data_IF_375192320534
#
_entry.id   IF_375192320534
#
_cell.length_a   1.000
_cell.length_b   1.000
_cell.length_c   1.000
_cell.angle_alpha   90.00
_cell.angle_beta   90.00
_cell.angle_gamma   90.00
#
_symmetry.space_group_name_H-M   'P 1'
#
loop_
_entity.id
_entity.type
_entity.pdbx_description
1 polymer ?
#
# COMPACT_ATOMS: atom_id res chain seq x y z
N UNK A 1 6.44 25.69 -23.45
CA UNK A 1 5.80 24.57 -22.31
C UNK A 1 6.27 23.08 -22.34
N UNK A 2 7.09 23.47 -20.98
CA UNK A 2 7.31 22.36 -20.10
C UNK A 2 6.94 22.22 -18.86
N UNK A 3 7.51 20.71 -18.82
CA UNK A 3 6.38 19.70 -17.36
C UNK A 3 6.21 21.19 -15.93
N UNK A 4 7.80 21.33 -16.64
CA UNK A 4 8.30 22.41 -15.12
C UNK A 4 7.26 23.44 -14.70
N UNK A 5 6.75 23.87 -15.50
CA UNK A 5 5.68 25.03 -15.77
C UNK A 5 4.13 24.59 -15.11
N UNK A 6 4.05 23.94 -15.18
CA UNK A 6 2.44 23.08 -15.12
C UNK A 6 2.22 23.55 -13.56
N UNK A 7 0.83 23.87 -12.89
CA UNK A 7 0.12 23.83 -11.63
C UNK A 7 0.68 22.60 -11.45
N UNK A 8 1.27 22.63 -9.77
CA UNK A 8 1.10 21.16 -8.78
C UNK A 8 0.21 20.35 -9.00
N UNK A 9 -1.35 20.89 -9.09
CA UNK A 9 -2.36 19.72 -8.61
C UNK A 9 -2.29 19.09 -10.94
N UNK A 10 -2.13 19.53 -11.61
CA UNK A 10 -1.56 18.85 -12.83
C UNK A 10 -0.98 17.82 -12.96
N UNK A 11 0.50 18.47 -12.15
CA UNK A 11 1.32 17.25 -11.77
C UNK A 11 1.20 15.87 -11.10
N UNK A 12 -0.26 16.33 -9.67
CA UNK A 12 -0.72 15.58 -9.18
C UNK A 12 -1.41 14.44 -10.25
N UNK A 13 -2.48 14.83 -10.76
CA UNK A 13 -3.56 13.97 -12.25
C UNK A 13 -2.12 13.22 -12.85
N UNK A 14 -1.06 13.67 -13.34
CA UNK A 14 -0.02 12.79 -13.98
C UNK A 14 0.03 11.43 -13.63
N UNK A 15 0.58 12.22 -12.03
CA UNK A 15 0.95 11.08 -11.08
C UNK A 15 0.03 10.11 -10.71
N UNK A 16 -1.25 10.40 -10.55
CA UNK A 16 -2.26 9.71 -10.44
C UNK A 16 -3.01 8.30 -11.51
N UNK A 17 -2.05 8.59 -13.00
CA UNK A 17 -2.64 8.14 -14.42
C UNK A 17 -1.05 7.08 -14.07
N UNK A 18 -0.34 7.07 -14.00
CA UNK A 18 0.84 6.91 -13.75
C UNK A 18 1.29 5.56 -13.50
N UNK A 19 1.60 4.68 -14.22
CA UNK A 19 2.30 2.89 -13.40
C UNK A 19 3.16 3.53 -12.47
N UNK A 20 3.69 3.12 -11.74
CA UNK A 20 5.08 2.51 -10.43
C UNK A 20 6.25 3.28 -11.30
N UNK A 21 6.78 2.31 -12.69
CA UNK A 21 7.85 2.50 -13.38
C UNK A 21 7.97 3.86 -13.60
N UNK A 22 6.75 4.17 -14.18
CA UNK A 22 6.73 5.48 -14.95
C UNK A 22 7.06 6.83 -14.10
N UNK A 23 6.52 6.72 -13.14
CA UNK A 23 6.15 7.76 -11.66
C UNK A 23 7.42 7.70 -11.14
N UNK A 24 8.29 6.54 -11.38
CA UNK A 24 9.95 6.79 -10.87
C UNK A 24 10.98 7.24 -11.80
N UNK A 25 10.28 6.92 -12.70
CA UNK A 25 11.47 7.87 -14.09
C UNK A 25 10.89 9.39 -13.87
N UNK A 26 10.01 9.27 -13.69
CA UNK A 26 9.55 11.27 -13.46
C UNK A 26 10.13 11.53 -12.15
N UNK A 27 10.04 10.96 -11.03
CA UNK A 27 10.68 11.30 -9.91
C UNK A 27 12.61 11.97 -9.70
N UNK A 28 13.01 10.43 -10.73
CA UNK A 28 14.50 10.58 -10.87
C UNK A 28 15.32 12.24 -11.88
N UNK A 29 14.04 12.76 -12.85
CA UNK A 29 14.59 13.61 -13.73
C UNK A 29 14.67 14.48 -12.97
N UNK A 30 14.33 15.04 -12.22
CA UNK A 30 14.34 16.65 -11.46
C UNK A 30 14.09 17.14 -10.18
N UNK A 31 14.52 17.49 -9.50
CA UNK A 31 14.47 17.71 -7.58
C UNK A 31 12.69 18.27 -7.62
N UNK A 32 11.99 18.99 -8.36
CA UNK A 32 10.95 19.74 -8.17
C UNK A 32 9.99 18.53 -8.80
N UNK A 33 10.34 17.89 -9.75
CA UNK A 33 8.82 16.67 -9.94
C UNK A 33 9.34 15.55 -8.59
N UNK A 34 10.66 15.35 -8.46
CA UNK A 34 10.93 14.83 -7.19
C UNK A 34 9.57 14.96 -6.28
N UNK A 35 10.18 16.45 -5.28
CA UNK A 35 8.98 16.82 -4.23
C UNK A 35 7.55 16.52 -4.28
N UNK A 36 7.28 17.03 -5.82
CA UNK A 36 5.81 16.58 -6.23
C UNK A 36 5.27 15.59 -6.77
N UNK A 37 6.67 14.73 -6.81
CA UNK A 37 5.25 13.34 -6.94
C UNK A 37 6.15 12.32 -5.99
N UNK A 38 7.03 12.37 -5.04
CA UNK A 38 7.38 11.09 -4.52
C UNK A 38 6.12 10.97 -3.26
N UNK A 39 6.04 11.66 -3.12
CA UNK A 39 4.09 11.27 -2.05
C UNK A 39 3.51 10.62 -3.12
N UNK A 40 3.24 10.24 -3.90
CA UNK A 40 2.95 9.48 -5.19
C UNK A 40 2.93 8.14 -5.19
N UNK A 41 4.39 8.33 -5.33
CA UNK A 41 5.35 7.21 -5.36
C UNK A 41 5.30 6.32 -4.00
N UNK A 42 4.89 6.74 -3.00
CA UNK A 42 5.06 6.14 -1.98
C UNK A 42 3.28 5.18 -1.46
N UNK A 43 3.02 6.46 -1.93
CA UNK A 43 1.23 6.00 -1.86
C UNK A 43 1.35 4.85 -2.35
N UNK A 44 1.46 4.58 -4.13
CA UNK A 44 1.48 3.82 -4.95
C UNK A 44 2.16 2.41 -4.55
N UNK A 45 3.20 2.68 -3.66
CA UNK A 45 3.92 1.45 -3.36
C UNK A 45 3.35 0.68 -2.52
N UNK A 46 2.68 1.73 -1.13
CA UNK A 46 1.88 1.36 -0.18
C UNK A 46 0.27 0.39 -0.59
N UNK A 47 -0.29 1.10 -1.67
CA UNK A 47 -1.13 0.59 -2.60
C UNK A 47 -0.89 -0.93 -2.93
N UNK A 48 0.09 -0.88 -3.51
CA UNK A 48 0.77 -2.49 -4.09
C UNK A 48 0.96 -3.27 -2.77
N UNK A 49 1.54 -2.87 -2.24
CA UNK A 49 2.19 -3.73 -0.74
C UNK A 49 0.65 -4.54 -0.12
N UNK A 50 -0.14 -3.41 -0.25
CA UNK A 50 -1.45 -3.74 0.72
C UNK A 50 -2.21 -4.90 -0.94
N UNK A 51 -2.33 -4.40 -1.59
CA UNK A 51 -2.86 -5.01 -2.55
C UNK A 51 -2.25 -6.94 -2.41
N UNK A 52 -0.93 -6.75 -2.99
CA UNK A 52 -0.17 -7.71 -2.59
C UNK A 52 -0.24 -8.65 -1.83
N UNK A 53 -0.52 -8.19 -0.38
CA UNK A 53 -0.58 -8.81 1.20
C UNK A 53 -2.15 -9.62 0.84
N UNK A 54 -3.38 -9.01 0.51
CA UNK A 54 -4.24 -9.43 0.35
C UNK A 54 -4.00 -11.11 -0.38
N UNK A 55 -3.65 -10.82 -1.89
CA UNK A 55 -2.87 -12.08 -2.76
C UNK A 55 -2.55 -13.02 -1.78
N UNK A 56 -1.86 -12.39 -1.36
CA UNK A 56 -0.91 -13.89 -0.73
C UNK A 56 -2.07 -14.04 0.57
N UNK A 57 -2.61 -13.82 1.06
CA UNK A 57 -3.57 -14.27 2.19
C UNK A 57 -4.42 -15.02 1.68
N UNK A 58 -5.12 -14.82 0.25
CA UNK A 58 -6.27 -15.21 -0.15
C UNK A 58 -5.51 -16.55 -1.17
N UNK A 59 -4.43 -16.68 -1.67
CA UNK A 59 -3.38 -17.74 -1.68
C UNK A 59 -2.95 -18.87 -0.43
N UNK A 60 -2.88 -18.58 0.63
CA UNK A 60 -2.66 -19.29 1.65
C UNK A 60 -1.15 -19.30 1.83
N UNK A 61 0.06 -18.22 0.88
CA UNK A 61 1.05 -18.11 1.22
C UNK A 61 1.06 -17.22 3.04
N UNK A 62 1.83 -17.88 3.77
CA UNK A 62 2.08 -17.38 5.14
C UNK A 62 2.90 -16.88 4.73
N UNK A 63 4.76 -17.41 4.44
CA UNK A 63 5.42 -16.70 4.36
C UNK A 63 5.51 -15.44 3.93
N UNK A 64 5.20 -15.26 2.96
CA UNK A 64 5.07 -14.22 1.75
C UNK A 64 4.56 -13.14 2.28
N UNK A 65 2.84 -13.17 2.95
CA UNK A 65 2.09 -12.64 3.80
C UNK A 65 2.82 -11.85 4.88
N UNK A 66 3.39 -12.77 5.77
CA UNK A 66 4.72 -11.95 6.63
C UNK A 66 5.18 -11.07 6.24
N UNK A 67 6.07 -11.51 5.18
CA UNK A 67 7.35 -10.83 4.48
C UNK A 67 6.75 -9.40 4.29
N UNK A 68 5.70 -9.11 3.41
CA UNK A 68 4.88 -8.16 2.91
C UNK A 68 4.59 -7.39 3.86
N UNK A 69 3.73 -7.96 5.30
CA UNK A 69 3.57 -7.18 6.74
C UNK A 69 4.87 -6.54 7.04
N UNK A 70 5.81 -7.30 7.34
CA UNK A 70 7.23 -6.89 8.04
C UNK A 70 8.15 -5.41 7.18
N UNK A 71 7.68 -5.72 5.97
CA UNK A 71 7.78 -4.17 4.87
C UNK A 71 6.87 -2.95 4.90
N UNK A 72 5.50 -2.98 5.93
CA UNK A 72 4.94 -2.32 6.73
C UNK A 72 4.38 -2.34 5.17
N UNK A 73 3.25 -3.22 4.74
CA UNK A 73 2.00 -3.42 4.39
C UNK A 73 1.11 -3.27 5.22
N UNK A 74 -0.06 -2.27 5.33
CA UNK A 74 -1.33 -2.22 6.31
C UNK A 74 -1.86 -3.46 6.48
N UNK A 75 -2.30 -3.83 7.60
CA UNK A 75 -3.43 -5.07 7.89
C UNK A 75 -4.61 -4.14 8.03
N UNK A 76 -5.18 -3.31 7.90
CA UNK A 76 -6.26 -2.11 8.36
C UNK A 76 -6.89 -2.21 6.88
N UNK A 77 -6.01 -1.48 5.84
CA UNK A 77 -6.78 -0.90 4.88
C UNK A 77 -7.63 -1.97 4.56
N UNK A 78 -8.84 -1.06 3.25
CA UNK A 78 -9.92 -1.92 2.49
C UNK A 78 -9.48 -1.20 1.50
N UNK A 79 -9.52 -2.84 0.36
CA UNK A 79 -9.84 -3.26 -1.06
C UNK A 79 -10.89 -1.97 -1.62
N UNK A 80 -11.27 -2.28 -2.85
CA UNK A 80 -12.07 -1.74 -3.38
C UNK A 80 -13.60 -2.43 -2.92
N UNK A 81 -13.76 -3.26 -2.73
CA UNK A 81 -14.85 -4.09 -2.13
C UNK A 81 -14.93 -3.96 -0.60
N UNK A 82 -14.30 -3.12 0.18
CA UNK A 82 -14.30 -2.49 1.59
C UNK A 82 -13.67 -3.96 2.47
N UNK A 83 -13.18 -4.89 2.03
CA UNK A 83 -12.96 -6.12 2.64
C UNK A 83 -11.39 -5.53 3.05
N UNK A 84 -11.00 -6.13 4.51
CA UNK A 84 -9.95 -6.32 4.94
C UNK A 84 -9.12 -7.50 5.10
N UNK A 85 -7.19 -7.34 5.15
CA UNK A 85 -6.46 -8.83 4.83
C UNK A 85 -7.14 -9.63 6.30
N UNK A 86 -7.73 -9.45 7.36
CA UNK A 86 -8.10 -10.13 8.18
C UNK A 86 -9.60 -10.54 8.11
N UNK A 87 -10.54 -10.19 7.16
CA UNK A 87 -11.64 -10.87 6.65
C UNK A 87 -11.19 -11.58 5.50
N UNK A 88 -10.02 -11.47 4.50
CA UNK A 88 -9.63 -12.55 3.36
C UNK A 88 -9.14 -13.81 4.62
N UNK A 89 -8.35 -13.59 5.24
CA UNK A 89 -7.66 -14.73 5.96
C UNK A 89 -8.69 -15.53 7.04
N UNK A 90 -9.59 -15.30 7.17
CA UNK A 90 -10.92 -15.70 7.58
C UNK A 90 -11.49 -16.70 6.68
N UNK A 91 -11.62 -16.55 5.78
CA UNK A 91 -12.20 -17.34 4.51
C UNK A 91 -11.11 -18.43 4.20
N UNK A 92 -9.83 -18.29 4.29
CA UNK A 92 -8.78 -19.08 4.06
C UNK A 92 -8.85 -20.40 4.85
N UNK A 93 -9.31 -20.39 6.10
CA UNK A 93 -9.51 -21.21 7.60
C UNK A 93 -8.12 -21.68 7.56
N UNK A 94 -7.13 -21.11 7.55
CA UNK A 94 -5.45 -20.93 8.08
C UNK A 94 -5.39 -20.07 9.24
N UNK A 95 -5.13 -20.83 10.56
CA UNK A 95 -4.98 -20.45 11.36
C UNK A 95 -3.65 -19.30 11.45
N UNK A 96 -2.86 -19.83 10.73
CA UNK A 96 -1.72 -19.18 10.88
C UNK A 96 -1.79 -17.63 10.25
N UNK A 97 -2.60 -17.53 8.99
CA UNK A 97 -2.62 -16.39 8.67
C UNK A 97 -3.37 -15.13 9.49
N UNK A 98 -4.73 -15.95 10.24
CA UNK A 98 -5.11 -15.37 11.21
C UNK A 98 -4.51 -14.88 12.13
N UNK A 99 -3.38 -16.18 12.92
CA UNK A 99 -2.94 -15.10 13.91
C UNK A 99 -1.49 -14.38 13.33
N UNK A 100 -1.09 -14.75 12.69
CA UNK A 100 -0.14 -13.44 11.64
C UNK A 100 -1.01 -12.12 11.52
N UNK A 101 -1.81 -12.06 11.35
CA UNK A 101 -2.70 -10.50 11.61
C UNK A 101 -3.09 -10.32 12.85
N UNK A 102 -3.21 -11.31 14.10
CA UNK A 102 -3.29 -10.99 15.14
C UNK A 102 -2.23 -10.54 16.27
N UNK A 103 -1.64 -11.19 15.40
CA UNK A 103 0.44 -10.74 16.27
C UNK A 103 0.10 -9.15 16.75
N UNK A 104 0.17 -9.09 17.44
CA UNK A 104 0.60 -7.18 17.82
C UNK A 104 1.96 -6.74 17.17
N UNK A 105 1.69 -6.14 16.58
CA UNK A 105 2.85 -5.34 15.50
C UNK A 105 2.80 -4.06 15.87
N UNK A 106 3.87 -3.57 16.55
CA UNK A 106 4.66 -1.86 17.23
C UNK A 106 4.28 -1.11 15.73
N UNK A 107 2.45 -1.13 15.56
CA UNK A 107 2.42 -0.07 14.02
C UNK A 107 3.19 1.45 14.08
N UNK A 108 2.95 1.71 15.83
CA UNK A 108 3.10 3.31 16.21
C UNK A 108 1.84 3.73 15.99
N UNK A 109 0.42 3.27 15.83
CA UNK A 109 -0.80 3.80 16.01
C UNK A 109 -1.24 2.82 16.99
N UNK A 110 -1.22 3.54 18.18
CA UNK A 110 -2.33 3.06 19.47
C UNK A 110 -3.29 2.85 19.11
N UNK A 111 -4.27 1.76 19.24
CA UNK A 111 -5.35 1.33 19.83
C UNK A 111 -6.34 1.86 19.67
N UNK A 112 -6.73 3.36 18.69
CA UNK A 112 -7.94 3.54 18.91
C UNK A 112 -9.21 3.57 17.89
N UNK A 113 -8.58 2.64 16.86
CA UNK A 113 -9.83 2.59 15.95
C UNK A 113 -10.20 1.23 15.89
N UNK A 114 -10.35 0.16 17.17
CA UNK A 114 -10.68 -1.07 16.87
C UNK A 114 -12.60 -0.85 17.46
N UNK A 115 -12.96 -0.15 16.66
CA UNK A 115 -14.95 -0.46 16.83
C UNK A 115 -15.25 -1.89 16.10
N UNK A 116 -15.75 -2.53 17.27
CA UNK A 116 -15.96 -4.24 17.07
C UNK A 116 -17.38 -3.82 16.05
#
# INVERSE_FOLDING_TARGET
MGLLELPRELLRLIGDHLGQAHLNYLCRVNNFLYSALNGYLYRYNSWYGNSSAISAIEGNHVDVARMLLDWGADIYFKDAGGMTPYMYAKQTLNIALIELLLEPRDTGLDGADIEY
#
